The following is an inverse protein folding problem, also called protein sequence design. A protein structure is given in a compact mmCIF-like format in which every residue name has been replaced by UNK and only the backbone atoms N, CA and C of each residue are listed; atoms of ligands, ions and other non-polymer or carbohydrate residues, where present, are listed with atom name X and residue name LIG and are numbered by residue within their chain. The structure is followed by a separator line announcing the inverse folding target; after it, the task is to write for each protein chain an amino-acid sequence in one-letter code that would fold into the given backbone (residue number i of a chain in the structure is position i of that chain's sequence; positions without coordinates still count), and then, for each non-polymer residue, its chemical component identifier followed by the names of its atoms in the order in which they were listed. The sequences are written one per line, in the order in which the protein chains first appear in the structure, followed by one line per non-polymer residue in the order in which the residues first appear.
data_IF_148788904094
#
_entry.id   IF_148788904094
#
_cell.length_a   1.000
_cell.length_b   1.000
_cell.length_c   1.000
_cell.angle_alpha   90.00
_cell.angle_beta   90.00
_cell.angle_gamma   90.00
#
_symmetry.space_group_name_H-M   'P 1'
#
loop_
_entity.id
_entity.type
_entity.pdbx_description
1 polymer ?
#
# COMPACT_ATOMS: atom_id res chain seq x y z
N UNK A 1 -1.85 14.82 17.26
CA UNK A 1 -2.00 15.27 15.85
C UNK A 1 -2.90 16.47 15.89
N UNK A 2 -3.08 17.66 15.53
CA UNK A 2 -4.07 18.91 15.35
C UNK A 2 -5.38 18.60 14.38
N UNK A 3 -5.90 19.38 14.64
CA UNK A 3 -7.48 19.45 13.73
C UNK A 3 -6.30 19.17 12.38
N UNK A 4 -5.94 20.08 11.54
CA UNK A 4 -4.89 19.88 9.99
C UNK A 4 -4.33 18.97 10.14
N UNK A 5 -3.84 18.48 10.55
CA UNK A 5 -3.30 17.20 10.30
C UNK A 5 -3.83 15.85 10.21
N UNK A 6 -4.86 16.00 10.90
CA UNK A 6 -6.14 14.71 10.84
C UNK A 6 -6.89 14.91 9.69
N UNK A 7 -7.12 16.25 9.04
CA UNK A 7 -7.57 16.28 8.46
C UNK A 7 -6.45 15.86 7.21
N UNK A 8 -5.48 16.35 6.54
CA UNK A 8 -4.45 16.24 5.86
C UNK A 8 -4.41 14.43 5.74
N UNK A 9 -4.29 13.71 7.47
CA UNK A 9 -3.94 12.48 7.06
C UNK A 9 -4.95 11.90 6.69
N UNK A 10 -6.48 12.18 6.61
CA UNK A 10 -7.83 11.61 6.19
C UNK A 10 -7.75 11.41 4.80
N UNK A 11 -7.18 12.80 4.42
CA UNK A 11 -7.39 13.00 2.75
C UNK A 11 -6.50 12.40 1.60
N UNK A 12 -5.10 11.95 2.64
CA UNK A 12 -4.54 11.03 2.11
C UNK A 12 -4.26 9.68 2.41
N UNK A 13 -5.70 9.38 3.07
CA UNK A 13 -5.55 7.64 3.20
C UNK A 13 -6.50 7.42 2.43
N UNK A 14 -8.18 8.64 2.18
CA UNK A 14 -8.73 8.11 1.32
C UNK A 14 -8.64 8.77 -0.07
N UNK A 15 -7.34 9.14 -0.80
CA UNK A 15 -7.10 8.96 -1.56
C UNK A 15 -6.03 7.32 -2.04
N UNK A 16 -5.38 6.82 -1.09
CA UNK A 16 -5.01 5.89 -1.25
C UNK A 16 -5.91 4.47 -1.36
N UNK A 17 -6.93 4.54 -0.61
CA UNK A 17 -8.38 3.82 -0.60
C UNK A 17 -8.75 3.66 -2.16
N UNK A 18 -8.85 4.65 -2.43
CA UNK A 18 -9.34 4.88 -4.24
C UNK A 18 -8.60 4.29 -4.77
N UNK A 19 -7.06 4.36 -4.80
CA UNK A 19 -6.18 3.66 -6.00
C UNK A 19 -6.69 2.22 -5.70
N UNK A 20 -6.69 1.43 -5.07
CA UNK A 20 -6.53 0.20 -4.15
C UNK A 20 -7.76 -0.05 -4.48
N UNK A 21 -8.95 0.31 -4.46
CA UNK A 21 -9.93 0.16 -4.98
C UNK A 21 -10.33 0.40 -6.50
N UNK A 22 -9.67 1.31 -7.24
CA UNK A 22 -9.67 1.03 -8.46
C UNK A 22 -8.99 -0.82 -9.15
N UNK A 23 -8.26 -0.59 -8.25
CA UNK A 23 -7.62 -1.99 -8.88
C UNK A 23 -8.50 -3.02 -8.71
N UNK A 24 -8.82 -2.83 -7.68
CA UNK A 24 -9.89 -4.23 -7.55
C UNK A 24 -10.99 -4.01 -7.95
N UNK A 25 -11.72 -3.41 -8.81
CA UNK A 25 -12.37 -3.65 -9.45
C UNK A 25 -12.62 -3.51 -10.92
N UNK A 26 -11.56 -3.36 -11.00
CA UNK A 26 -11.08 -4.08 -12.33
C UNK A 26 -11.18 -5.28 -12.96
N UNK A 27 -11.83 -5.45 -14.20
CA UNK A 27 -12.24 -7.07 -14.48
C UNK A 27 -11.10 -7.25 -15.99
N UNK A 28 -9.96 -8.12 -15.84
CA UNK A 28 -9.59 -9.42 -13.94
C UNK A 28 -9.80 -8.29 -12.88
N UNK A 29 -9.55 -8.90 -12.05
CA UNK A 29 -9.25 -7.68 -10.60
C UNK A 29 -7.78 -7.58 -10.50
N UNK A 30 -6.82 -6.60 -10.21
CA UNK A 30 -5.86 -6.47 -10.02
C UNK A 30 -5.90 -6.12 -8.65
N UNK A 31 -4.80 -7.11 -8.25
CA UNK A 31 -3.71 -7.16 -6.89
C UNK A 31 -2.59 -6.88 -6.77
N UNK A 32 -2.18 -5.68 -5.26
CA UNK A 32 -0.96 -4.93 -5.84
C UNK A 32 0.20 -5.63 -5.03
N UNK A 33 -0.28 -6.35 -3.82
CA UNK A 33 0.85 -7.28 -3.02
C UNK A 33 1.94 -7.05 -2.52
N UNK A 34 2.25 -5.44 -2.87
CA UNK A 34 3.58 -4.43 -2.40
C UNK A 34 2.90 -3.34 -1.80
N UNK A 35 1.53 -2.97 -1.51
CA UNK A 35 1.37 -1.51 -0.90
C UNK A 35 2.37 -1.36 0.57
N UNK A 36 2.77 -0.36 0.56
CA UNK A 36 3.73 0.15 1.75
C UNK A 36 3.90 1.76 0.99
N UNK A 37 4.73 2.28 2.13
CA UNK A 37 4.14 4.04 1.48
C UNK A 37 5.63 4.27 0.93
N UNK A 38 6.70 3.46 0.80
CA UNK A 38 7.37 3.81 -0.20
C UNK A 38 7.16 3.29 -1.79
N UNK A 39 6.07 2.99 -2.31
CA UNK A 39 5.38 2.70 -2.98
C UNK A 39 4.07 3.75 -3.36
N UNK A 40 3.91 4.80 -2.75
CA UNK A 40 3.01 5.65 -2.43
C UNK A 40 3.48 6.98 -2.80
N UNK A 41 3.51 7.91 -4.39
CA UNK A 41 4.27 8.75 -4.15
C UNK A 41 3.05 9.75 -4.10
N UNK A 42 3.79 10.91 -3.50
CA UNK A 42 3.22 12.43 -3.32
C UNK A 42 3.79 13.16 -4.50
N UNK A 43 2.52 13.71 -4.94
CA UNK A 43 3.04 14.42 -6.19
C UNK A 43 2.01 15.88 -6.22
N UNK A 44 2.78 17.23 -6.49
CA UNK A 44 1.95 18.40 -6.11
C UNK A 44 2.04 18.85 -7.65
N UNK A 45 1.06 19.53 -8.15
CA UNK A 45 0.47 20.34 -9.32
C UNK A 45 -0.10 21.10 -9.13
N UNK A 46 0.41 22.66 -9.58
CA UNK A 46 -0.06 24.03 -9.42
C UNK A 46 -1.52 24.07 -9.20
N UNK A 47 -2.19 23.53 -10.96
CA UNK A 47 -3.94 22.91 -10.88
C UNK A 47 -4.43 22.18 -10.16
N UNK A 48 -3.93 21.03 -9.54
CA UNK A 48 -4.64 20.16 -8.92
C UNK A 48 -4.15 19.46 -7.30
N UNK A 49 -3.81 20.63 -6.79
CA UNK A 49 -3.16 20.41 -5.54
C UNK A 49 -2.19 19.41 -5.04
N UNK A 50 -2.08 18.69 -3.72
CA UNK A 50 -1.51 17.18 -3.41
C UNK A 50 -2.12 16.35 -3.82
N UNK A 51 -1.53 15.52 -4.55
CA UNK A 51 -2.37 14.22 -5.31
C UNK A 51 -1.34 13.12 -5.28
N UNK A 52 -1.84 11.86 -4.93
CA UNK A 52 -1.24 10.53 -4.59
C UNK A 52 -1.18 9.99 -5.92
N UNK A 53 -0.32 9.23 -5.97
CA UNK A 53 -0.32 7.97 -7.16
C UNK A 53 0.54 6.46 -6.41
N UNK A 54 -0.24 5.68 -6.67
CA UNK A 54 0.52 4.17 -6.44
C UNK A 54 1.49 3.75 -7.43
N UNK A 55 2.44 3.28 -7.34
CA UNK A 55 3.56 2.58 -8.17
C UNK A 55 4.17 1.73 -7.79
N UNK A 56 5.26 1.21 -8.57
CA UNK A 56 5.51 -0.61 -8.44
C UNK A 56 4.70 -1.58 -8.22
N UNK A 57 4.29 -1.81 -9.50
CA UNK A 57 3.52 -2.91 -9.85
C UNK A 57 4.31 -4.49 -10.42
N UNK A 58 5.23 -4.65 -9.71
CA UNK A 58 6.73 -5.43 -9.83
C UNK A 58 5.94 -6.95 -9.36
N UNK A 59 5.33 -6.58 -8.42
CA UNK A 59 4.76 -7.78 -7.43
C UNK A 59 2.76 -8.09 -7.64
N UNK A 60 2.33 -6.93 -8.73
CA UNK A 60 1.20 -6.91 -8.98
C UNK A 60 0.75 -8.48 -9.76
N UNK A 61 -0.64 -8.93 -9.46
CA UNK A 61 -0.86 -10.19 -10.28
C UNK A 61 -2.31 -10.07 -10.58
N UNK A 62 -3.05 -10.50 -11.43
CA UNK A 62 -4.65 -10.80 -12.02
C UNK A 62 -5.12 -11.70 -10.94
N UNK A 63 -6.28 -11.52 -10.39
CA UNK A 63 -6.84 -12.43 -9.95
C UNK A 63 -8.29 -12.68 -10.88
N UNK A 64 -7.59 -14.17 -11.96
CA UNK A 64 -8.85 -14.26 -12.07
C UNK A 64 -9.26 -15.33 -11.22
N UNK A 65 -11.04 -15.33 -10.92
CA UNK A 65 -11.98 -15.61 -9.91
C UNK A 65 -11.56 -17.62 -9.96
N UNK A 66 -11.59 -17.83 -11.40
CA UNK A 66 -11.13 -19.11 -11.36
C UNK A 66 -9.76 -19.53 -11.07
N UNK A 67 -8.76 -18.69 -10.78
CA UNK A 67 -7.35 -19.61 -10.17
C UNK A 67 -6.89 -19.09 -8.77
N UNK A 68 -7.03 -19.53 -8.01
CA UNK A 68 -6.58 -18.97 -6.47
C UNK A 68 -5.33 -19.42 -6.66
N UNK A 69 -4.79 -18.02 -6.92
CA UNK A 69 -3.20 -18.33 -6.33
C UNK A 69 -2.54 -18.73 -5.26
N UNK A 70 -2.21 -20.32 -5.46
CA UNK A 70 -1.44 -20.71 -4.87
C UNK A 70 0.37 -20.29 -4.74
N UNK A 71 0.59 -19.58 -4.00
CA UNK A 71 2.15 -19.48 -3.74
C UNK A 71 3.16 -20.83 -3.21
N UNK A 72 3.65 -21.25 -4.36
CA UNK A 72 4.53 -22.54 -4.00
C UNK A 72 5.33 -22.32 -2.55
N UNK A 73 5.76 -22.75 -1.84
CA UNK A 73 6.70 -22.34 -0.81
C UNK A 73 7.82 -21.98 -1.70
N UNK A 74 8.52 -21.53 -2.67
CA UNK A 74 9.48 -21.16 -3.26
C UNK A 74 9.41 -20.09 -3.63
N UNK A 75 7.74 -18.78 -3.78
CA UNK A 75 7.88 -17.86 -4.04
C UNK A 75 7.44 -16.83 -3.05
N UNK A 76 7.45 -17.54 -1.65
CA UNK A 76 6.93 -16.91 -0.28
C UNK A 76 8.27 -16.05 0.30
N UNK A 77 9.01 -16.19 -0.11
CA UNK A 77 10.40 -15.56 0.80
C UNK A 77 10.70 -14.45 0.15
N UNK A 78 10.05 -13.81 -1.01
CA UNK A 78 10.65 -12.97 -2.24
C UNK A 78 9.15 -11.87 -2.16
N UNK A 79 8.44 -11.95 -1.99
CA UNK A 79 7.06 -11.25 -2.34
C UNK A 79 6.74 -10.22 -0.66
N UNK A 80 6.85 -9.02 -1.34
CA UNK A 80 6.94 -7.90 -1.03
C UNK A 80 7.51 -7.60 0.63
N UNK A 81 6.93 -6.50 0.96
CA UNK A 81 7.71 -5.70 2.29
C UNK A 81 7.03 -6.53 3.66
N UNK A 82 7.68 -7.68 4.29
CA UNK A 82 7.25 -7.92 5.61
C UNK A 82 6.64 -7.41 6.61
N UNK A 83 6.74 -6.02 6.32
CA UNK A 83 6.14 -5.66 6.87
C UNK A 83 5.21 -5.20 7.02
N UNK A 84 4.18 -5.07 6.28
CA UNK A 84 2.93 -4.71 5.53
C UNK A 84 2.50 -6.15 4.93
N UNK A 85 3.34 -6.94 4.79
CA UNK A 85 2.39 -8.00 4.39
C UNK A 85 1.67 -8.89 5.16
N UNK A 86 0.74 -9.64 4.36
CA UNK A 86 -0.16 -10.67 5.43
C UNK A 86 -0.05 -11.77 5.49
N UNK A 87 -0.85 -12.30 7.07
CA UNK A 87 0.18 -13.28 7.30
C UNK A 87 -0.36 -14.83 6.64
N UNK A 88 -1.20 -14.53 5.86
CA UNK A 88 -1.57 -15.30 4.36
C UNK A 88 -0.47 -15.96 3.86
N UNK A 89 -0.31 -14.68 2.80
CA UNK A 89 0.82 -14.58 2.11
C UNK A 89 2.46 -14.76 2.71
N UNK A 90 2.32 -14.56 3.84
CA UNK A 90 3.86 -15.28 4.78
C UNK A 90 3.69 -16.35 5.28
N UNK A 91 2.76 -17.09 5.04
CA UNK A 91 2.46 -18.42 5.61
C UNK A 91 2.44 -19.11 3.85
N UNK A 92 2.66 -18.61 2.85
CA UNK A 92 2.15 -19.44 1.36
C UNK A 92 0.93 -19.89 1.68
N UNK A 93 -0.27 -19.47 1.64
CA UNK A 93 -1.61 -20.07 1.85
C UNK A 93 -2.14 -19.10 0.36
N UNK A 94 -3.30 -19.43 0.27
CA UNK A 94 -3.95 -18.88 -0.81
C UNK A 94 -4.50 -17.19 -0.11
N UNK A 95 -4.38 -16.43 -1.57
CA UNK A 95 -4.18 -14.85 -1.08
C UNK A 95 -5.25 -14.63 -2.12
N UNK A 96 -6.08 -13.46 -1.79
CA UNK A 96 -6.32 -12.37 -3.07
C UNK A 96 -6.54 -10.89 -2.38
N UNK A 97 -7.56 -10.18 -3.13
CA UNK A 97 -7.36 -9.14 -2.78
C UNK A 97 -7.15 -8.75 -1.36
N UNK A 98 -7.96 -9.71 -0.64
CA UNK A 98 -7.65 -9.12 1.01
C UNK A 98 -6.32 -8.72 1.60
N UNK A 99 -5.07 -9.26 1.17
CA UNK A 99 -3.76 -9.29 1.12
C UNK A 99 -3.27 -7.83 1.39
N UNK A 100 -4.07 -6.79 -0.09
CA UNK A 100 -4.15 -5.55 -0.25
C UNK A 100 -4.42 -4.70 1.06
N UNK A 101 -5.56 -5.14 1.25
CA UNK A 101 -6.42 -4.87 2.47
C UNK A 101 -5.98 -4.85 3.96
N UNK A 102 -5.00 -6.09 4.25
CA UNK A 102 -3.94 -5.97 5.72
C UNK A 102 -3.20 -5.17 5.52
N UNK A 103 -2.17 -5.06 4.08
CA UNK A 103 -1.63 -3.78 3.82
C UNK A 103 -1.50 -2.05 4.26
N UNK A 104 -3.31 -2.00 3.83
CA UNK A 104 -3.83 -1.39 4.01
C UNK A 104 -3.86 -0.64 5.58
N UNK A 105 -4.47 -1.31 6.13
CA UNK A 105 -4.59 -1.11 7.59
C UNK A 105 -3.34 -0.88 8.27
N UNK A 106 -2.26 -1.59 8.42
CA UNK A 106 -0.66 -1.03 8.50
C UNK A 106 -0.43 0.32 8.26
N UNK A 107 -0.75 0.78 7.29
CA UNK A 107 -0.72 2.33 6.64
C UNK A 107 -1.48 3.07 7.31
N UNK A 108 -2.64 3.15 7.21
CA UNK A 108 -3.54 3.42 7.56
C UNK A 108 -3.17 3.87 9.05
N UNK A 109 -2.77 2.37 10.35
CA UNK A 109 -2.32 2.53 11.46
C UNK A 109 -0.67 3.72 11.27
N UNK A 110 0.06 3.79 10.49
CA UNK A 110 1.19 4.43 10.89
C UNK A 110 0.45 5.84 10.08
N UNK A 111 -0.29 5.91 9.16
CA UNK A 111 -0.72 7.58 8.99
C UNK A 111 -1.43 8.32 10.72
N UNK A 112 -2.47 7.68 11.45
CA UNK A 112 -3.06 7.71 12.00
C UNK A 112 -2.29 7.73 13.49
N UNK A 113 -1.53 6.97 13.75
CA UNK A 113 -0.52 6.68 15.16
C UNK A 113 0.63 7.90 15.06
N UNK A 114 0.38 9.12 15.79
CA UNK A 114 1.04 10.36 15.80
C UNK A 114 1.03 10.46 17.18
N UNK A 115 1.91 9.67 17.91
CA UNK A 115 2.83 9.98 19.34
C UNK A 115 3.97 10.47 18.71
N UNK A 116 4.31 11.48 19.09
CA UNK A 116 5.39 12.31 18.78
C UNK A 116 7.01 12.09 18.38
N UNK A 117 6.89 10.46 18.60
CA UNK A 117 8.38 10.44 18.80
C UNK A 117 8.69 9.15 18.13
N UNK A 118 8.23 8.30 17.53
CA UNK A 118 8.36 7.25 16.67
C UNK A 118 8.86 7.19 15.17
N UNK A 119 8.22 7.74 14.86
CA UNK A 119 8.61 7.79 13.05
C UNK A 119 9.51 8.72 12.73
N UNK A 120 10.39 10.04 13.34
CA UNK A 120 11.24 10.38 13.24
C UNK A 120 13.12 9.56 13.54
N UNK A 121 12.99 8.46 13.66
CA UNK A 121 13.76 7.80 14.52
C UNK A 121 13.93 6.83 13.87
N UNK A 122 12.86 6.59 13.11
CA UNK A 122 13.43 4.82 12.17
C UNK A 122 12.71 5.10 10.93
N UNK A 123 13.35 5.24 9.90
CA UNK A 123 13.60 4.64 8.68
C UNK A 123 12.46 5.48 7.59
N UNK A 124 12.27 6.84 7.63
CA UNK A 124 12.05 7.31 6.40
C UNK A 124 13.09 8.33 5.50
N UNK A 125 13.48 7.64 4.59
CA UNK A 125 14.21 8.50 3.89
C UNK A 125 13.36 8.68 2.60
N UNK A 126 13.07 9.74 2.21
CA UNK A 126 12.08 9.98 1.15
C UNK A 126 13.36 9.91 0.19
N UNK A 127 13.05 9.14 -1.15
CA UNK A 127 13.84 9.49 -2.29
C UNK A 127 13.25 10.68 -2.96
N UNK A 128 13.85 11.96 -3.01
CA UNK A 128 13.41 12.67 -3.78
C UNK A 128 14.17 12.84 -5.42
N UNK A 129 13.35 12.66 -6.01
CA UNK A 129 13.31 12.29 -7.58
C UNK A 129 13.82 13.54 -8.17
N UNK A 130 14.82 13.90 -8.25
CA UNK A 130 15.60 14.92 -9.08
C UNK A 130 14.78 15.18 -10.38
N UNK A 131 14.48 16.37 -10.93
CA UNK A 131 14.11 16.75 -12.51
C UNK A 131 15.66 16.50 -13.36
#
# INVERSE_FOLDING_TARGET
MDLYEYFISCEIFRQILKCVQYLHELNPQIIHRDLKPDNILIAHNVRNGRFLKLCDFRLATVHDKRIHYRTTRKHTADIGDMRYQSPEVGQGRKYGHKSDIYSLALIGGNIFDVDSTTVFNNTYSPKLVGT
#
